data_IF_720456009864
#
_entry.id   IF_720456009864
#
_cell.length_a   1.000
_cell.length_b   1.000
_cell.length_c   1.000
_cell.angle_alpha   90.00
_cell.angle_beta   90.00
_cell.angle_gamma   90.00
#
_symmetry.space_group_name_H-M   'P 1'
#
loop_
_entity.id
_entity.type
_entity.pdbx_description
1 polymer ?
#
# COMPACT_ATOMS: atom_id res chain seq x y z
N UNK A 1 15.95 2.36 8.42
CA UNK A 1 15.06 1.38 6.66
C UNK A 1 15.93 0.24 6.39
N UNK A 2 15.43 -0.47 5.69
CA UNK A 2 16.05 -1.69 4.79
C UNK A 2 15.50 -1.84 3.76
N UNK A 3 15.81 -2.20 2.60
CA UNK A 3 14.95 -2.64 1.18
C UNK A 3 14.70 -4.39 1.45
N UNK A 4 13.88 -4.61 1.45
CA UNK A 4 12.99 -5.86 1.28
C UNK A 4 13.85 -6.99 0.51
N UNK A 5 13.48 -8.11 1.15
CA UNK A 5 14.37 -9.35 -0.07
C UNK A 5 12.98 -10.20 -0.19
N UNK A 6 12.95 -11.33 -0.93
CA UNK A 6 12.00 -12.22 -1.48
C UNK A 6 11.37 -13.39 0.09
N UNK A 7 12.46 -12.69 0.94
CA UNK A 7 12.64 -13.67 2.36
C UNK A 7 12.27 -13.27 3.56
N UNK A 8 12.22 -11.55 3.03
CA UNK A 8 11.17 -11.00 4.14
C UNK A 8 9.45 -11.06 4.14
N UNK A 9 8.96 -11.72 2.89
CA UNK A 9 7.50 -11.40 1.97
C UNK A 9 6.96 -11.70 3.08
N UNK A 10 6.59 -13.04 3.90
CA UNK A 10 5.99 -13.15 5.06
C UNK A 10 5.93 -12.49 5.88
N UNK A 11 7.20 -11.89 6.41
CA UNK A 11 7.19 -10.92 7.31
C UNK A 11 6.57 -9.96 7.10
N UNK A 12 6.89 -9.42 6.07
CA UNK A 12 5.93 -8.22 5.57
C UNK A 12 4.87 -8.01 5.18
N UNK A 13 4.06 -9.58 4.94
CA UNK A 13 2.75 -9.93 4.72
C UNK A 13 1.79 -9.96 6.21
N UNK A 14 2.55 -10.26 7.12
CA UNK A 14 2.15 -10.03 8.46
C UNK A 14 2.08 -8.84 9.26
N UNK A 15 3.17 -8.40 8.78
CA UNK A 15 2.92 -6.60 9.72
C UNK A 15 1.90 -6.08 8.65
N UNK A 16 1.76 -5.98 7.31
CA UNK A 16 0.83 -5.04 6.62
C UNK A 16 -0.60 -5.86 6.72
N UNK A 17 -0.90 -7.09 7.14
CA UNK A 17 -1.78 -7.56 7.48
C UNK A 17 -2.41 -7.15 9.00
N UNK A 18 -1.79 -7.53 9.93
CA UNK A 18 -1.69 -6.64 11.41
C UNK A 18 -2.45 -4.89 11.21
N UNK A 19 -1.67 -4.09 10.48
CA UNK A 19 -1.41 -2.82 10.31
C UNK A 19 -3.08 -2.24 9.52
N UNK A 20 -3.20 -3.43 8.90
CA UNK A 20 -4.57 -3.11 7.90
C UNK A 20 -6.04 -4.01 8.56
N UNK A 21 -5.96 -4.67 9.52
CA UNK A 21 -6.99 -5.59 10.01
C UNK A 21 -7.68 -4.45 10.11
N UNK A 22 -7.83 -3.38 10.72
CA UNK A 22 -8.86 -2.41 11.09
C UNK A 22 -9.36 -1.42 10.25
N UNK A 23 -8.66 -1.09 8.88
CA UNK A 23 -8.92 -0.31 7.90
C UNK A 23 -10.04 -0.87 7.33
N UNK A 24 -10.96 0.28 7.51
CA UNK A 24 -12.26 0.34 7.15
C UNK A 24 -12.60 -0.02 5.38
N UNK A 25 -11.18 0.63 4.34
CA UNK A 25 -11.57 0.94 3.17
C UNK A 25 -10.84 -0.58 2.71
N UNK A 26 -9.83 -1.28 3.35
CA UNK A 26 -9.39 -2.84 2.74
C UNK A 26 -10.46 -3.58 3.73
N UNK A 27 -11.13 -3.86 4.89
CA UNK A 27 -11.78 -4.41 5.81
C UNK A 27 -13.14 -4.62 4.93
N UNK A 28 -13.49 -3.71 4.38
CA UNK A 28 -14.83 -3.44 3.80
C UNK A 28 -15.43 -4.48 2.67
N UNK A 29 -13.96 -4.57 2.25
CA UNK A 29 -13.90 -5.55 1.13
C UNK A 29 -13.95 -6.69 0.64
N UNK A 30 -13.65 -7.28 2.70
CA UNK A 30 -13.53 -8.74 2.90
C UNK A 30 -15.19 -9.33 3.42
N UNK A 31 -14.68 -10.54 3.07
CA UNK A 31 -16.18 -11.02 3.74
C UNK A 31 -16.15 -11.19 5.31
N UNK A 32 -17.12 -11.05 6.07
CA UNK A 32 -17.30 -11.19 7.40
C UNK A 32 -17.00 -12.25 7.61
N UNK A 33 -16.22 -11.85 9.34
CA UNK A 33 -15.16 -13.15 9.90
C UNK A 33 -14.30 -12.72 10.21
N UNK A 34 -13.60 -13.93 10.19
CA UNK A 34 -11.48 -13.39 10.14
C UNK A 34 -11.12 -12.53 9.12
N UNK A 35 -10.24 -11.63 9.56
CA UNK A 35 -10.33 -10.67 8.72
C UNK A 35 -8.47 -10.60 8.43
N UNK A 36 -7.77 -11.09 9.43
CA UNK A 36 -6.28 -11.79 9.29
C UNK A 36 -5.96 -12.23 8.35
N UNK A 37 -6.22 -13.72 8.58
CA UNK A 37 -5.80 -14.73 7.22
C UNK A 37 -5.86 -14.67 5.93
N UNK A 38 -7.42 -13.65 5.06
CA UNK A 38 -7.74 -13.35 3.83
C UNK A 38 -6.40 -11.70 3.92
N UNK A 39 -6.03 -11.16 5.08
CA UNK A 39 -5.20 -10.24 4.47
C UNK A 39 -3.95 -10.52 4.48
N UNK A 40 -3.42 -11.74 5.15
CA UNK A 40 -1.91 -11.66 5.13
C UNK A 40 -1.88 -12.75 3.74
N UNK A 41 -2.45 -13.35 3.37
CA UNK A 41 -2.48 -14.00 1.92
C UNK A 41 -2.30 -12.77 0.53
N UNK A 42 -3.29 -12.11 1.02
CA UNK A 42 -3.21 -10.67 0.06
C UNK A 42 -2.26 -9.53 -0.20
N UNK A 43 -1.80 -9.44 1.14
CA UNK A 43 -0.40 -9.07 1.21
C UNK A 43 1.14 -9.80 0.71
N UNK A 44 0.89 -10.96 1.42
CA UNK A 44 1.89 -12.08 0.87
C UNK A 44 2.11 -12.15 -1.21
N UNK A 45 0.75 -11.71 -1.58
CA UNK A 45 0.40 -12.22 -3.12
C UNK A 45 1.07 -10.58 -3.49
N UNK A 46 0.45 -9.21 -2.72
CA UNK A 46 0.84 -8.21 -3.60
C UNK A 46 2.35 -8.33 -3.55
N UNK A 47 2.69 -8.89 -2.20
CA UNK A 47 4.14 -8.02 -2.21
C UNK A 47 5.21 -9.07 -3.39
N UNK A 48 4.75 -10.13 -3.73
CA UNK A 48 5.48 -11.25 -4.63
C UNK A 48 5.01 -10.29 -5.88
N UNK A 49 4.17 -9.92 -6.42
CA UNK A 49 3.89 -9.63 -7.54
C UNK A 49 4.75 -8.04 -7.97
N UNK A 50 4.39 -7.58 -6.92
CA UNK A 50 5.07 -5.95 -7.00
C UNK A 50 6.47 -6.05 -6.90
N UNK A 51 7.40 -7.02 -6.05
CA UNK A 51 8.46 -7.09 -6.25
C UNK A 51 9.15 -8.15 -8.13
N UNK A 52 8.52 -8.66 -8.28
CA UNK A 52 8.43 -9.60 -9.47
C UNK A 52 8.42 -8.51 -10.72
N UNK A 53 7.48 -7.56 -10.59
CA UNK A 53 7.85 -6.42 -11.58
C UNK A 53 8.37 -5.24 -11.08
N UNK A 54 9.74 -5.20 -10.19
CA UNK A 54 10.74 -4.72 -9.70
C UNK A 54 10.37 -3.10 -8.45
N UNK A 55 8.99 -3.31 -8.82
CA UNK A 55 8.80 -2.65 -7.12
C UNK A 55 9.53 -2.65 -5.99
N UNK A 56 8.92 -1.53 -4.90
CA UNK A 56 10.19 -1.30 -3.87
C UNK A 56 9.45 -1.43 -2.83
N UNK A 57 10.10 -2.60 -1.83
CA UNK A 57 9.43 -2.60 -0.26
C UNK A 57 10.23 -2.40 0.21
N UNK A 58 10.17 -1.59 1.61
CA UNK A 58 11.32 -1.29 2.72
C UNK A 58 10.69 -1.74 4.02
N UNK A 59 11.23 -1.96 4.46
CA UNK A 59 11.07 -2.47 6.37
C UNK A 59 12.30 -1.98 7.28
N UNK A 60 10.70 -0.76 8.19
CA UNK A 60 11.68 -0.65 9.65
C UNK A 60 11.92 -1.89 10.35
N UNK A 61 13.02 -1.97 11.15
CA UNK A 61 13.64 -2.93 11.70
C UNK A 61 14.13 -1.91 13.06
N UNK A 62 13.55 -2.75 14.06
CA UNK A 62 14.24 -2.44 15.81
C UNK A 62 15.49 -2.60 15.02
N UNK A 63 16.51 -1.28 15.65
CA UNK A 63 17.90 -1.10 15.88
C UNK A 63 18.43 -2.67 16.97
N UNK A 64 19.37 -3.36 16.24
CA UNK A 64 19.70 -4.06 17.13
C UNK A 64 19.06 -6.28 16.99
N UNK A 65 17.98 -5.57 16.37
CA UNK A 65 16.81 -6.92 16.54
C UNK A 65 16.35 -7.16 14.91
N UNK A 66 16.28 -8.22 14.88
CA UNK A 66 15.49 -8.70 13.32
C UNK A 66 13.89 -7.98 13.20
N UNK A 67 13.39 -7.88 14.53
CA UNK A 67 12.16 -7.77 14.25
C UNK A 67 11.34 -6.46 13.34
N UNK A 68 10.36 -6.74 12.42
CA UNK A 68 10.25 -6.00 11.49
C UNK A 68 9.22 -4.73 12.28
N UNK A 69 9.44 -3.28 12.17
CA UNK A 69 8.07 -3.01 13.19
C UNK A 69 6.97 -2.15 11.75
N UNK A 70 7.73 -2.22 11.01
CA UNK A 70 6.66 -1.36 9.64
C UNK A 70 6.85 -1.91 8.49
N UNK A 71 6.35 -1.42 7.08
CA UNK A 71 6.53 -1.72 6.17
C UNK A 71 6.19 -0.79 4.94
N UNK A 72 6.73 -0.11 3.91
CA UNK A 72 6.11 0.71 3.26
C UNK A 72 6.67 0.32 1.20
N UNK A 73 5.49 -0.28 0.89
CA UNK A 73 5.24 -0.90 -0.85
C UNK A 73 4.93 0.26 -1.56
N UNK A 74 6.06 0.36 -2.67
CA UNK A 74 6.19 1.54 -3.75
C UNK A 74 6.03 1.18 -5.04
N UNK A 75 5.08 1.68 -5.84
CA UNK A 75 6.27 1.20 -7.34
C UNK A 75 6.26 2.33 -7.96
N UNK A 76 7.14 2.22 -8.78
CA UNK A 76 7.98 3.53 -9.59
C UNK A 76 7.20 3.80 -10.66
N UNK A 77 7.92 4.90 -11.18
CA UNK A 77 6.88 5.40 -12.69
C UNK A 77 7.72 4.30 -13.79
N UNK A 78 6.37 4.16 -14.52
CA UNK A 78 6.20 3.30 -15.75
C UNK A 78 5.97 1.87 -15.11
N UNK A 79 5.97 1.19 -14.00
CA UNK A 79 6.43 0.08 -13.34
C UNK A 79 4.59 -0.01 -13.48
N UNK A 80 3.89 -0.84 -14.40
CA UNK A 80 2.33 -1.57 -14.38
C UNK A 80 2.47 -2.78 -14.41
N UNK A 81 2.14 -3.54 -13.23
CA UNK A 81 1.57 -4.81 -12.96
C UNK A 81 0.45 -5.21 -14.33
N UNK A 82 1.09 -5.77 -15.04
CA UNK A 82 0.30 -6.31 -16.68
C UNK A 82 -0.49 -7.49 -16.11
N UNK A 83 -1.92 -6.95 -17.22
CA UNK A 83 -3.08 -8.21 -16.40
C UNK A 83 -2.45 -9.37 -16.91
N UNK A 84 -1.34 -10.18 -17.69
CA UNK A 84 -0.72 -11.21 -17.78
C UNK A 84 -0.27 -11.62 -16.17
N UNK A 85 0.45 -10.63 -15.80
CA UNK A 85 0.82 -11.15 -14.12
C UNK A 85 -0.05 -11.20 -13.26
N UNK A 86 -1.41 -10.40 -13.10
CA UNK A 86 -2.28 -10.77 -12.32
C UNK A 86 -3.19 -11.94 -12.64
N UNK A 87 -3.06 -12.88 -13.92
CA UNK A 87 -3.48 -14.11 -14.30
C UNK A 87 -3.26 -15.05 -13.68
N UNK A 88 -1.84 -15.40 -13.19
CA UNK A 88 -1.38 -16.57 -12.21
C UNK A 88 -2.16 -16.20 -10.56
N UNK A 89 -2.68 -15.04 -10.16
CA UNK A 89 -2.97 -14.60 -9.06
C UNK A 89 -4.61 -14.72 -8.53
N UNK A 90 -4.83 -15.18 -9.79
CA UNK A 90 -7.04 -15.05 -9.92
C UNK A 90 -6.68 -15.57 -8.70
N UNK A 91 -7.18 -16.69 -8.55
CA UNK A 91 -7.46 -18.18 -7.58
C UNK A 91 -7.11 -17.27 -6.37
N UNK A 92 -6.18 -16.52 -6.20
CA UNK A 92 -5.54 -16.32 -4.63
C UNK A 92 -6.61 -15.23 -4.43
N UNK A 93 -7.17 -13.98 -5.29
CA UNK A 93 -7.74 -12.83 -4.93
C UNK A 93 -9.02 -13.63 -4.98
N UNK A 94 -9.58 -14.63 -5.42
CA UNK A 94 -10.83 -15.10 -5.10
C UNK A 94 -11.12 -15.52 -4.12
N UNK A 95 -9.86 -16.34 -3.52
CA UNK A 95 -9.84 -17.19 -1.90
C UNK A 95 -10.19 -16.07 -0.91
N UNK A 96 -9.54 -15.20 -1.24
CA UNK A 96 -9.44 -13.81 -0.11
C UNK A 96 -10.93 -12.97 0.00
N UNK A 97 -11.33 -12.69 -1.11
CA UNK A 97 -12.15 -11.43 -1.42
C UNK A 97 -13.80 -12.46 -1.78
N UNK A 98 -13.74 -13.42 -1.66
CA UNK A 98 -14.99 -14.45 -2.28
C UNK A 98 -16.17 -14.51 -2.83
N UNK A 99 -17.03 -13.88 -2.81
CA UNK A 99 -18.14 -13.03 -2.88
C UNK A 99 -18.06 -11.60 -3.22
N UNK A 100 -16.89 -11.03 -2.65
CA UNK A 100 -17.36 -9.91 -2.70
C UNK A 100 -15.85 -9.10 -3.82
N UNK A 101 -15.18 -10.32 -4.71
CA UNK A 101 -14.14 -9.99 -5.31
C UNK A 101 -14.66 -9.04 -6.74
N UNK A 102 -15.83 -9.01 -7.20
CA UNK A 102 -16.77 -8.19 -8.03
C UNK A 102 -16.67 -6.74 -7.45
N UNK A 103 -17.04 -6.27 -6.43
CA UNK A 103 -16.67 -5.06 -5.53
C UNK A 103 -15.11 -4.93 -5.65
N UNK A 104 -14.20 -5.86 -5.50
CA UNK A 104 -12.65 -5.41 -5.59
C UNK A 104 -12.06 -5.39 -6.38
N UNK A 105 -12.67 -5.86 -7.32
CA UNK A 105 -11.87 -5.50 -8.81
C UNK A 105 -13.02 -4.33 -8.95
N UNK A 106 -13.76 -3.52 -9.13
CA UNK A 106 -14.79 -2.87 -9.70
C UNK A 106 -13.52 -1.54 -8.52
N UNK A 107 -13.32 -1.83 -7.71
CA UNK A 107 -12.70 -0.80 -6.58
C UNK A 107 -11.53 -0.67 -7.09
N UNK A 108 -10.30 -1.68 -7.43
CA UNK A 108 -9.55 -1.82 -8.23
C UNK A 108 -9.18 -1.28 -9.53
N UNK A 109 -10.15 -1.05 -10.13
CA UNK A 109 -10.04 -0.61 -11.22
C UNK A 109 -9.90 1.53 -11.43
N UNK A 110 -11.28 1.77 -10.72
CA UNK A 110 -11.18 3.02 -10.13
C UNK A 110 -10.69 3.75 -9.46
N UNK A 111 -9.73 3.11 -8.46
CA UNK A 111 -8.44 3.59 -7.76
C UNK A 111 -7.65 3.64 -8.96
N UNK A 112 -7.06 3.03 -9.66
CA UNK A 112 -6.01 2.85 -10.69
C UNK A 112 -6.57 4.08 -12.08
N UNK A 113 -8.08 4.51 -12.03
CA UNK A 113 -8.10 5.20 -13.26
C UNK A 113 -7.75 6.72 -12.06
N UNK A 114 -7.96 6.84 -11.02
CA UNK A 114 -7.77 7.89 -10.36
C UNK A 114 -6.37 8.32 -9.98
N UNK A 115 -5.38 7.70 -10.62
CA UNK A 115 -3.93 7.55 -10.24
C UNK A 115 -3.33 9.11 -11.60
N UNK A 116 -2.54 9.99 -11.54
CA UNK A 116 -2.15 10.89 -12.47
C UNK A 116 -1.90 10.09 -14.08
N UNK A 117 -1.93 10.95 -15.04
CA UNK A 117 -1.88 10.42 -16.21
C UNK A 117 -0.25 10.32 -16.34
N UNK A 118 0.15 11.23 -15.68
CA UNK A 118 1.80 11.07 -15.78
C UNK A 118 2.59 10.41 -15.13
N UNK A 119 3.91 9.53 -15.39
CA UNK A 119 4.74 9.02 -14.57
C UNK A 119 4.51 8.92 -13.31
N UNK A 120 4.67 8.73 -12.51
CA UNK A 120 4.68 9.44 -11.25
C UNK A 120 4.80 7.83 -10.01
N UNK A 121 5.36 7.86 -8.23
CA UNK A 121 5.97 6.74 -7.63
C UNK A 121 4.35 6.93 -6.86
N UNK A 122 3.91 5.37 -6.49
CA UNK A 122 2.95 5.37 -6.39
C UNK A 122 3.18 4.74 -4.73
N UNK A 123 2.62 5.20 -3.96
CA UNK A 123 2.68 4.52 -2.63
C UNK A 123 1.42 3.81 -2.37
N UNK A 124 1.87 2.69 -2.30
CA UNK A 124 0.68 1.34 -2.66
C UNK A 124 0.19 0.83 -1.29
N UNK A 125 0.97 0.71 -0.07
CA UNK A 125 0.80 0.88 1.02
C UNK A 125 2.16 1.12 2.20
N UNK A 126 1.76 1.78 3.36
CA UNK A 126 2.48 1.77 4.23
C UNK A 126 1.86 1.64 5.74
N UNK A 127 2.24 0.34 6.11
CA UNK A 127 1.53 -0.05 7.84
C UNK A 127 2.28 -0.42 8.84
N UNK A 128 2.18 0.21 10.12
CA UNK A 128 3.29 -0.59 11.27
C UNK A 128 2.57 -1.57 12.09
N UNK A 129 3.32 -2.17 12.51
CA UNK A 129 2.62 -2.76 13.82
C UNK A 129 1.92 -2.09 14.70
N UNK A 130 0.76 -2.81 14.95
CA UNK A 130 -0.19 -1.84 16.45
C UNK A 130 0.68 -1.40 17.46
N UNK A 131 1.16 -2.09 18.02
CA UNK A 131 2.40 -2.06 19.38
C UNK A 131 3.27 -0.67 19.19
N UNK A 132 3.64 -0.16 18.17
CA UNK A 132 4.31 1.08 18.05
C UNK A 132 3.86 1.75 16.71
N UNK A 133 2.62 2.16 17.30
CA UNK A 133 1.29 2.63 16.40
C UNK A 133 2.03 4.29 17.04
N UNK A 134 2.37 5.34 16.60
CA UNK A 134 2.44 6.57 16.95
C UNK A 134 3.87 6.93 17.44
N UNK A 135 4.96 6.20 17.24
CA UNK A 135 6.23 6.02 17.31
C UNK A 135 6.95 6.54 16.68
N UNK A 136 6.11 7.05 15.33
CA UNK A 136 6.81 7.60 14.50
C UNK A 136 7.77 6.64 13.06
N UNK A 137 7.29 5.47 13.21
CA UNK A 137 7.84 4.27 12.38
C UNK A 137 7.82 4.60 11.24
N UNK A 138 5.95 4.62 10.69
CA UNK A 138 5.89 5.32 9.20
C UNK A 138 6.10 6.55 8.89
N UNK A 139 6.22 7.51 9.76
CA UNK A 139 7.35 8.49 9.49
C UNK A 139 8.79 8.59 8.78
N UNK A 140 9.07 7.26 9.82
CA UNK A 140 10.82 6.75 9.26
C UNK A 140 10.91 6.37 8.05
N UNK A 141 9.87 5.36 7.52
CA UNK A 141 9.81 4.94 6.42
C UNK A 141 9.41 6.19 5.09
N UNK A 142 8.55 6.77 5.24
CA UNK A 142 8.08 7.81 4.08
C UNK A 142 9.19 8.69 3.97
N UNK A 143 9.84 9.27 5.18
CA UNK A 143 11.04 10.23 4.65
C UNK A 143 12.21 9.53 4.05
N UNK A 144 12.26 8.29 4.66
CA UNK A 144 13.48 8.03 3.54
C UNK A 144 13.45 7.81 2.50
N UNK A 145 11.94 6.87 1.71
CA UNK A 145 12.06 7.14 0.28
C UNK A 145 11.82 8.02 -0.33
N UNK A 146 10.90 9.54 0.74
CA UNK A 146 10.96 10.83 -0.19
C UNK A 146 11.86 11.18 -0.45
N UNK A 147 12.79 11.28 0.34
CA UNK A 147 14.58 11.73 -0.09
C UNK A 147 14.83 11.91 -1.53
N UNK A 148 14.88 10.21 -1.61
CA UNK A 148 15.30 9.73 -2.53
C UNK A 148 14.18 10.03 -4.25
N UNK A 149 13.00 9.83 -4.13
CA UNK A 149 11.95 10.42 -5.03
C UNK A 149 12.44 11.77 -4.87
N UNK A 150 12.50 12.63 -4.44
CA UNK A 150 12.75 14.10 -4.79
C UNK A 150 13.83 14.51 -5.66
N UNK A 151 15.14 13.78 -5.39
CA UNK A 151 16.26 13.79 -5.98
C UNK A 151 15.52 13.21 -7.86
N UNK A 152 14.68 12.78 -7.86
CA UNK A 152 14.01 11.94 -9.24
C UNK A 152 13.16 13.37 -10.35
N UNK A 153 13.22 14.26 -9.24
CA UNK A 153 11.95 15.11 -9.83
C UNK A 153 10.45 14.65 -10.47
N UNK A 154 10.69 13.61 -9.79
CA UNK A 154 9.05 13.06 -10.41
C UNK A 154 7.60 13.48 -9.21
N UNK A 155 6.79 13.28 -9.63
CA UNK A 155 5.12 13.31 -8.26
C UNK A 155 5.06 11.88 -7.77
N UNK A 156 4.77 11.98 -6.67
CA UNK A 156 4.38 10.87 -6.09
C UNK A 156 2.29 10.97 -5.73
N UNK A 157 2.17 9.61 -5.47
CA UNK A 157 0.92 9.69 -5.49
C UNK A 157 0.33 8.24 -4.82
N UNK A 158 -0.99 8.84 -3.44
CA UNK A 158 -1.33 7.75 -2.84
C UNK A 158 -2.81 7.85 -2.76
N UNK A 159 -3.35 6.81 -1.84
CA UNK A 159 -4.68 6.59 -1.15
C UNK A 159 -4.43 6.58 -0.02
N UNK A 160 -5.12 7.48 0.65
CA UNK A 160 -5.09 7.93 1.90
C UNK A 160 -6.30 6.65 2.51
N UNK A 161 -6.43 6.00 3.02
CA UNK A 161 -7.84 4.74 3.17
C UNK A 161 -8.72 5.63 4.04
N UNK A 162 -8.67 6.72 4.70
CA UNK A 162 -9.64 7.39 5.87
C UNK A 162 -9.03 8.95 5.74
N UNK A 163 -10.42 9.76 5.89
CA UNK A 163 -10.11 11.01 6.05
C UNK A 163 -9.22 11.73 7.14
N UNK A 164 -8.97 11.07 7.89
CA UNK A 164 -7.94 11.05 9.44
C UNK A 164 -6.75 10.80 9.27
N UNK A 165 -6.60 10.04 8.03
CA UNK A 165 -5.23 10.14 7.47
C UNK A 165 -4.53 11.52 6.57
N UNK A 166 -5.22 11.83 6.38
CA UNK A 166 -5.18 13.75 5.09
C UNK A 166 -4.27 14.40 5.91
N UNK A 167 -4.23 14.55 7.55
CA UNK A 167 -3.55 15.53 7.83
C UNK A 167 -2.37 14.65 7.90
N UNK A 168 -1.66 13.41 8.27
CA UNK A 168 -0.91 12.73 8.17
C UNK A 168 0.03 12.90 7.16
N UNK A 169 -0.53 12.79 5.67
CA UNK A 169 0.42 12.78 4.65
C UNK A 169 0.45 14.26 4.28
N UNK A 170 -0.28 15.11 5.04
CA UNK A 170 -0.18 16.40 4.37
C UNK A 170 1.45 16.90 4.82
N UNK A 171 1.76 16.26 5.71
CA UNK A 171 2.99 16.71 6.92
C UNK A 171 4.02 16.56 5.44
N UNK A 172 3.67 15.54 5.00
CA UNK A 172 4.84 15.03 3.49
C UNK A 172 4.74 15.92 2.48
N UNK A 173 4.11 16.90 2.43
CA UNK A 173 3.40 17.66 1.12
C UNK A 173 2.68 17.39 0.30
N UNK A 174 2.19 15.78 0.65
CA UNK A 174 0.60 15.80 -0.10
C UNK A 174 -0.35 16.86 0.06
N UNK A 175 -1.04 16.63 -0.95
CA UNK A 175 -2.59 17.70 -1.41
C UNK A 175 -3.55 16.85 -1.92
N UNK A 176 -4.62 16.68 -1.21
CA UNK A 176 -6.00 15.87 -1.35
C UNK A 176 -6.35 16.25 -2.54
N UNK A 177 -7.00 15.30 -3.62
CA UNK A 177 -7.35 15.28 -4.79
C UNK A 177 -8.99 14.99 -4.07
N UNK A 178 -9.31 14.99 -3.46
CA UNK A 178 -10.82 14.23 -3.12
C UNK A 178 -11.07 12.82 -3.07
N UNK A 179 -11.85 12.25 -2.84
CA UNK A 179 -12.42 10.82 -2.42
C UNK A 179 -11.95 10.29 -4.01
N UNK A 180 -11.96 8.77 -3.88
CA UNK A 180 -11.61 7.74 -5.04
C UNK A 180 -12.72 7.35 -5.32
N UNK A 181 -13.49 6.98 -5.99
CA UNK A 181 -14.43 6.11 -6.67
C UNK A 181 -14.38 4.91 -6.09
N UNK A 182 -15.43 3.86 -4.96
CA UNK A 182 -15.48 2.67 -4.90
C UNK A 182 -16.79 2.33 -4.97
N UNK A 183 -16.50 0.64 -4.89
CA UNK A 183 -17.53 -0.13 -4.75
C UNK A 183 -17.43 -1.19 -3.77
N UNK A 184 -18.71 -1.04 -2.60
CA UNK A 184 -18.53 -1.93 -1.51
C UNK A 184 -18.42 -1.89 -0.54
N UNK A 185 -17.12 -0.91 -0.55
CA UNK A 185 -16.66 -0.25 1.19
C UNK A 185 -16.47 1.29 1.00
N UNK A 186 -15.83 2.13 1.77
CA UNK A 186 -15.70 3.10 2.09
C UNK A 186 -14.35 3.69 1.22
N UNK A 187 -14.96 4.87 0.48
CA UNK A 187 -14.08 5.80 -0.57
C UNK A 187 -12.51 5.95 0.22
N UNK A 188 -11.43 6.01 -0.47
CA UNK A 188 -10.15 6.43 -0.06
C UNK A 188 -9.79 7.71 -0.39
N UNK A 189 -8.93 8.54 -0.29
CA UNK A 189 -8.78 9.90 -0.42
C UNK A 189 -7.27 9.45 -1.18
N UNK A 190 -7.73 9.79 -2.67
CA UNK A 190 -6.37 10.51 -3.13
C UNK A 190 -5.89 11.80 -3.44
N UNK A 191 -4.29 11.45 -2.82
CA UNK A 191 -3.50 12.78 -2.89
C UNK A 191 -2.38 12.31 -3.32
N UNK A 192 -1.88 13.84 -4.00
CA UNK A 192 -0.75 13.66 -4.68
C UNK A 192 0.67 14.78 -4.10
N UNK A 193 1.61 14.57 -4.05
CA UNK A 193 2.82 15.46 -3.87
C UNK A 193 3.59 15.47 -4.85
N UNK A 194 3.35 17.03 -5.74
CA UNK A 194 3.85 17.63 -6.66
C UNK A 194 5.86 17.34 -6.53
N UNK A 195 6.16 17.43 -7.65
CA UNK A 195 7.64 17.15 -7.74
C UNK A 195 8.42 18.12 -7.21
N UNK A 196 9.44 17.78 -6.67
CA UNK A 196 10.53 18.94 -6.15
C UNK A 196 10.78 19.29 -7.50
N UNK A 197 11.29 21.37 -7.56
CA UNK A 197 12.01 21.34 -8.06
C UNK A 197 13.48 21.15 -8.20
#
# INVERSE_FOLDING_TARGET
>A
VVRASPQDVDTAADVLARAFSVDPHVVGLLPRGDVLRPLTRLWRRILRETLAAGGHAYLARRRGAPEVLGVALWEGPGEKVSLRQMVPGLLSYLSVFRQRFPEALVTERLAHEAHPDAPHWYLKAVGTVPEVRGEGVGTVLLNDRLREIDGEHVETYLEASTQDLVPYYARFGFISRGPVPCRGTVPAIGMVRPAVP
#
